data_IF_761657430704
#
_entry.id   IF_761657430704
#
_cell.length_a   1.000
_cell.length_b   1.000
_cell.length_c   1.000
_cell.angle_alpha   90.00
_cell.angle_beta   90.00
_cell.angle_gamma   90.00
#
_symmetry.space_group_name_H-M   'P 1'
#
loop_
_entity.id
_entity.type
_entity.pdbx_description
1 polymer ?
#
# COMPACT_ATOMS: atom_id res chain seq x y z
N UNK A 1 -31.76 9.51 14.00
CA UNK A 1 -31.31 10.17 12.57
C UNK A 1 -30.37 10.50 12.32
N UNK A 2 -29.28 9.57 11.06
CA UNK A 2 -28.05 9.67 11.32
C UNK A 2 -27.48 10.85 9.89
N UNK A 3 -26.63 11.76 10.61
CA UNK A 3 -25.65 12.51 10.03
C UNK A 3 -24.54 11.43 9.66
N UNK A 4 -24.86 10.49 8.42
CA UNK A 4 -23.70 10.31 7.43
C UNK A 4 -22.79 10.95 6.44
N UNK A 5 -23.39 12.63 6.76
CA UNK A 5 -23.13 12.89 5.55
C UNK A 5 -21.61 13.33 4.57
N UNK A 6 -20.10 12.44 5.46
CA UNK A 6 -18.82 12.45 5.03
C UNK A 6 -18.41 11.20 4.19
N UNK A 7 -19.28 10.17 4.78
CA UNK A 7 -18.25 8.96 3.99
C UNK A 7 -19.14 9.13 2.10
N UNK A 8 -20.40 9.38 1.85
CA UNK A 8 -20.49 9.16 0.93
C UNK A 8 -20.02 9.91 -0.25
N UNK A 9 -19.91 11.34 0.04
CA UNK A 9 -19.17 12.55 -0.97
C UNK A 9 -17.79 12.03 -1.06
N UNK A 10 -16.92 10.84 0.00
CA UNK A 10 -15.64 10.97 -0.02
C UNK A 10 -15.76 9.77 -1.13
N UNK A 11 -16.48 8.52 -1.24
CA UNK A 11 -16.85 7.49 -1.62
C UNK A 11 -16.60 7.55 -3.09
N UNK A 12 -17.17 8.44 -3.32
CA UNK A 12 -17.97 9.08 -4.84
C UNK A 12 -16.59 9.93 -5.31
N UNK A 13 -15.84 11.10 -4.52
CA UNK A 13 -14.40 11.17 -4.82
C UNK A 13 -13.23 10.64 -5.41
N UNK A 14 -13.69 9.31 -4.61
CA UNK A 14 -12.35 7.93 -4.64
C UNK A 14 -13.32 7.71 -6.29
N UNK A 15 -14.03 7.15 -6.88
CA UNK A 15 -14.84 7.08 -7.49
C UNK A 15 -14.51 7.96 -8.64
N UNK A 16 -14.50 9.01 -9.16
CA UNK A 16 -13.96 10.05 -9.73
C UNK A 16 -11.92 10.34 -10.11
N UNK A 17 -11.90 9.63 -8.94
CA UNK A 17 -10.01 9.80 -9.35
C UNK A 17 -9.55 7.88 -9.61
N UNK A 18 -10.36 7.47 -9.69
CA UNK A 18 -9.93 6.06 -10.42
C UNK A 18 -10.06 6.37 -11.94
N UNK A 19 -8.76 6.42 -12.73
CA UNK A 19 -8.13 6.59 -14.30
C UNK A 19 -8.57 5.15 -14.51
N UNK A 20 -8.58 4.38 -15.64
CA UNK A 20 -8.14 3.14 -16.33
C UNK A 20 -6.68 2.68 -15.53
N UNK A 21 -6.26 1.88 -15.21
CA UNK A 21 -4.84 1.49 -14.61
C UNK A 21 -4.15 0.83 -15.71
N UNK A 22 -2.70 1.14 -15.40
CA UNK A 22 -1.78 1.27 -15.93
C UNK A 22 -1.04 0.06 -15.86
N UNK A 23 -1.39 -1.12 -16.72
CA UNK A 23 -1.08 -2.28 -17.07
C UNK A 23 0.45 -2.37 -16.93
N UNK A 24 1.45 -3.52 -17.18
CA UNK A 24 2.28 -3.77 -17.14
C UNK A 24 3.06 -3.91 -18.49
N UNK A 25 1.60 -3.95 -19.43
CA UNK A 25 2.24 -3.17 -20.65
C UNK A 25 1.77 -1.76 -20.82
N UNK A 26 2.23 -0.68 -20.99
CA UNK A 26 2.41 0.10 -20.71
C UNK A 26 2.45 0.87 -22.30
N UNK A 27 1.26 2.09 -21.86
CA UNK A 27 1.30 2.52 -23.25
C UNK A 27 1.31 4.15 -23.13
N UNK A 28 2.37 4.95 -23.04
CA UNK A 28 2.84 6.45 -22.76
C UNK A 28 2.86 7.24 -23.61
N UNK A 29 2.06 8.00 -23.68
CA UNK A 29 2.53 9.30 -24.42
C UNK A 29 3.19 10.74 -23.76
N UNK A 30 4.11 11.22 -24.19
CA UNK A 30 5.64 12.31 -23.43
C UNK A 30 5.07 13.50 -25.03
N UNK A 31 4.83 14.54 -24.15
CA UNK A 31 4.70 15.64 -24.90
C UNK A 31 5.40 16.89 -24.59
N UNK A 32 6.38 16.91 -24.94
CA UNK A 32 7.41 18.48 -25.05
C UNK A 32 7.86 18.10 -23.60
N UNK A 33 8.41 17.05 -23.30
CA UNK A 33 9.13 16.17 -22.05
C UNK A 33 10.35 17.17 -21.99
N UNK A 34 11.50 17.65 -21.49
CA UNK A 34 12.93 18.22 -21.19
C UNK A 34 13.69 17.63 -20.15
N UNK A 35 13.08 16.38 -19.14
CA UNK A 35 14.48 15.58 -18.57
C UNK A 35 15.19 14.83 -19.23
N UNK A 36 16.83 14.89 -18.87
CA UNK A 36 18.09 14.51 -19.53
C UNK A 36 17.55 12.69 -19.33
N UNK A 37 16.51 12.48 -18.21
CA UNK A 37 16.35 10.95 -18.28
C UNK A 37 14.86 10.65 -17.82
N UNK A 38 14.24 9.58 -18.14
CA UNK A 38 13.07 9.45 -17.89
C UNK A 38 12.26 7.80 -17.71
N UNK A 39 12.15 7.31 -16.49
CA UNK A 39 12.23 6.15 -16.07
C UNK A 39 10.43 5.71 -16.69
N UNK A 40 10.76 4.64 -17.40
CA UNK A 40 9.35 4.03 -17.83
C UNK A 40 9.25 2.80 -16.68
N UNK A 41 9.76 1.71 -16.65
CA UNK A 41 9.19 0.54 -15.64
C UNK A 41 10.61 -0.12 -15.40
N UNK A 42 10.26 -0.68 -14.10
CA UNK A 42 11.23 -1.59 -13.16
C UNK A 42 10.80 -2.77 -13.56
N UNK A 43 11.76 -3.80 -13.58
CA UNK A 43 11.26 -5.35 -14.24
C UNK A 43 12.35 -6.36 -14.07
N UNK A 44 12.05 -7.52 -13.04
CA UNK A 44 12.41 -8.42 -12.07
C UNK A 44 12.89 -9.34 -13.99
N UNK A 45 13.98 -9.49 -14.72
CA UNK A 45 14.18 -10.90 -15.36
C UNK A 45 14.98 -11.86 -15.30
N UNK A 46 14.53 -13.02 -15.42
CA UNK A 46 15.17 -14.36 -15.75
C UNK A 46 15.82 -14.94 -17.00
N UNK A 47 16.68 -15.75 -17.18
CA UNK A 47 17.67 -15.88 -17.74
C UNK A 47 16.36 -16.03 -19.31
N UNK A 48 15.09 -15.72 -19.74
CA UNK A 48 14.28 -16.11 -20.51
C UNK A 48 13.64 -14.80 -20.60
N UNK A 49 13.73 -13.63 -20.35
CA UNK A 49 13.47 -12.31 -20.40
C UNK A 49 13.59 -12.11 -21.53
N UNK A 50 12.55 -10.94 -22.09
CA UNK A 50 12.17 -10.18 -23.70
C UNK A 50 11.62 -8.87 -22.79
N UNK A 51 12.04 -7.73 -23.57
CA UNK A 51 12.37 -6.59 -23.49
C UNK A 51 11.54 -5.93 -24.92
N UNK A 52 10.22 -5.69 -25.06
CA UNK A 52 9.64 -5.03 -26.44
C UNK A 52 9.60 -3.85 -26.39
N UNK A 53 9.85 -2.75 -27.01
CA UNK A 53 9.52 -1.43 -27.28
C UNK A 53 9.23 -1.34 -28.79
N UNK A 54 8.36 -0.17 -28.74
CA UNK A 54 7.82 0.43 -29.94
C UNK A 54 7.86 1.76 -29.45
N UNK A 55 7.91 2.89 -30.68
CA UNK A 55 7.78 3.66 -30.46
C UNK A 55 7.61 4.52 -31.34
N UNK A 56 6.28 5.56 -31.53
CA UNK A 56 5.71 6.33 -32.89
C UNK A 56 5.81 7.45 -32.89
N UNK A 57 5.60 8.12 -33.67
CA UNK A 57 5.57 9.79 -33.59
C UNK A 57 6.49 10.61 -32.77
N UNK A 58 7.43 10.18 -32.95
CA UNK A 58 8.71 10.62 -32.27
C UNK A 58 9.01 11.74 -32.98
N UNK A 59 8.83 12.94 -32.46
CA UNK A 59 9.74 14.80 -32.21
C UNK A 59 10.37 15.05 -31.33
N UNK A 60 11.28 15.77 -32.03
CA UNK A 60 12.45 16.39 -30.98
C UNK A 60 12.66 17.69 -31.44
N UNK A 61 12.40 19.19 -30.45
CA UNK A 61 12.65 19.97 -30.72
C UNK A 61 14.14 20.78 -30.03
N UNK A 62 14.79 21.14 -30.41
CA UNK A 62 15.67 21.89 -29.46
C UNK A 62 15.92 23.26 -30.17
N UNK A 63 16.35 24.21 -28.77
CA UNK A 63 16.68 25.71 -29.21
C UNK A 63 17.72 26.33 -29.92
N UNK A 64 18.90 24.94 -29.75
CA UNK A 64 20.14 25.53 -30.20
C UNK A 64 20.76 24.72 -31.35
N UNK A 65 20.38 23.87 -32.05
CA UNK A 65 20.59 22.91 -33.05
C UNK A 65 19.91 21.46 -33.19
N UNK A 66 20.08 21.21 -34.59
CA UNK A 66 19.56 20.53 -34.56
C UNK A 66 19.91 19.13 -33.99
N UNK A 67 19.08 18.33 -33.08
CA UNK A 67 19.31 17.56 -32.02
C UNK A 67 19.86 16.25 -32.81
N UNK A 68 21.27 15.37 -32.28
CA UNK A 68 21.74 14.58 -32.80
C UNK A 68 21.43 13.09 -32.62
N UNK A 69 20.95 12.41 -33.11
CA UNK A 69 19.91 11.04 -33.22
C UNK A 69 20.31 9.81 -32.24
N UNK A 70 22.14 10.31 -32.22
CA UNK A 70 22.52 9.07 -31.52
C UNK A 70 22.29 9.84 -30.25
N UNK A 71 22.41 10.52 -29.62
CA UNK A 71 22.24 11.41 -28.19
C UNK A 71 21.06 11.52 -27.57
N UNK A 72 20.03 9.97 -28.09
CA UNK A 72 18.76 9.89 -27.78
C UNK A 72 18.37 8.64 -27.73
N UNK A 73 17.92 7.79 -26.76
CA UNK A 73 17.80 6.12 -26.65
C UNK A 73 16.98 5.66 -25.53
N UNK A 74 16.65 4.40 -25.51
CA UNK A 74 16.33 3.80 -25.15
C UNK A 74 17.30 2.56 -24.14
N UNK A 75 17.60 2.87 -23.30
CA UNK A 75 18.65 1.57 -22.09
C UNK A 75 17.76 0.74 -21.01
N UNK A 76 18.52 -0.20 -20.61
CA UNK A 76 18.10 -0.95 -19.49
C UNK A 76 19.72 -0.38 -18.09
N UNK A 77 19.37 -0.29 -17.07
CA UNK A 77 19.96 -0.24 -16.42
C UNK A 77 19.61 -0.97 -15.11
N UNK A 78 20.67 -1.79 -14.41
CA UNK A 78 20.65 -2.47 -13.38
C UNK A 78 20.63 -1.47 -11.79
N UNK A 79 20.08 -1.97 -10.78
CA UNK A 79 20.38 -0.83 -9.67
C UNK A 79 21.70 -1.18 -9.09
N UNK A 80 22.18 -2.27 -9.53
CA UNK A 80 23.98 -2.09 -8.81
C UNK A 80 24.65 -0.76 -9.95
N UNK A 81 24.34 -1.16 -10.51
CA UNK A 81 24.82 -0.03 -11.94
C UNK A 81 25.10 1.71 -11.79
N UNK A 82 23.06 1.48 -11.14
CA UNK A 82 23.42 2.57 -11.34
C UNK A 82 24.06 3.93 -10.10
N UNK A 83 24.76 3.44 -9.45
CA UNK A 83 25.64 4.38 -8.58
C UNK A 83 26.55 4.69 -9.53
N UNK A 84 27.13 3.45 -10.02
CA UNK A 84 28.35 3.91 -11.04
C UNK A 84 28.16 5.11 -11.95
N UNK A 85 27.15 4.99 -12.85
CA UNK A 85 26.57 6.21 -13.61
C UNK A 85 26.31 7.16 -13.69
N UNK A 86 25.49 7.04 -11.99
CA UNK A 86 25.45 8.44 -11.68
C UNK A 86 26.42 9.60 -11.04
N UNK A 87 27.40 8.69 -10.67
CA UNK A 87 28.88 8.80 -10.65
C UNK A 87 29.55 9.67 -11.71
N UNK A 88 29.66 8.90 -13.00
CA UNK A 88 29.72 9.01 -13.82
C UNK A 88 29.48 10.33 -14.16
N UNK A 89 28.14 10.98 -14.47
CA UNK A 89 27.64 12.05 -14.34
C UNK A 89 27.81 12.85 -13.25
N UNK A 90 27.58 12.44 -12.48
CA UNK A 90 27.85 14.06 -11.36
C UNK A 90 29.49 14.54 -11.50
N UNK A 91 30.74 13.05 -11.80
CA UNK A 91 32.24 13.96 -12.57
C UNK A 91 32.17 14.88 -13.73
N UNK A 92 31.39 14.42 -14.76
CA UNK A 92 31.40 15.33 -15.63
C UNK A 92 29.45 15.33 -16.38
N UNK A 93 29.51 16.61 -16.00
CA UNK A 93 27.99 17.02 -16.61
C UNK A 93 27.40 17.17 -18.36
N UNK A 94 28.62 17.31 -18.60
CA UNK A 94 28.53 17.24 -20.48
C UNK A 94 28.66 15.91 -20.46
N UNK A 95 28.27 14.62 -20.07
CA UNK A 95 28.50 13.01 -19.85
C UNK A 95 27.05 12.80 -20.76
N UNK A 96 26.94 11.81 -21.52
CA UNK A 96 25.77 11.10 -22.04
C UNK A 96 26.00 9.82 -21.61
N UNK A 97 24.90 9.74 -20.88
CA UNK A 97 24.12 8.22 -20.01
C UNK A 97 24.52 6.82 -21.23
N UNK A 98 24.29 7.43 -22.66
CA UNK A 98 24.24 6.29 -23.49
C UNK A 98 25.66 5.73 -24.00
N UNK A 99 26.58 6.76 -23.59
CA UNK A 99 28.30 6.25 -23.80
C UNK A 99 28.72 5.44 -22.51
N UNK A 100 27.90 5.26 -21.28
CA UNK A 100 28.22 4.26 -20.51
C UNK A 100 28.42 3.02 -20.69
N UNK A 101 29.81 2.20 -20.11
CA UNK A 101 29.66 1.28 -20.30
C UNK A 101 28.76 -0.09 -18.95
N UNK A 102 28.41 0.68 -18.43
CA UNK A 102 27.59 0.08 -17.48
C UNK A 102 25.66 -0.17 -17.76
N UNK A 103 25.41 1.14 -18.86
CA UNK A 103 24.43 0.43 -19.36
C UNK A 103 24.21 -0.73 -20.59
N UNK A 104 23.10 -1.06 -20.57
CA UNK A 104 22.56 -2.15 -21.79
C UNK A 104 21.69 -1.39 -22.47
N UNK A 105 22.60 -0.66 -23.75
CA UNK A 105 22.03 -0.08 -24.98
C UNK A 105 20.66 -0.35 -25.42
N UNK A 106 19.91 0.04 -25.45
CA UNK A 106 18.75 -0.99 -26.17
C UNK A 106 18.83 -0.24 -27.72
N UNK A 107 18.75 0.97 -27.98
CA UNK A 107 18.53 1.53 -29.62
C UNK A 107 19.06 3.12 -29.00
N UNK A 108 19.24 3.99 -30.08
CA UNK A 108 19.36 5.14 -30.88
C UNK A 108 18.07 5.31 -31.65
N UNK A 109 17.75 6.88 -31.38
CA UNK A 109 16.91 7.62 -32.10
C UNK A 109 17.32 7.51 -34.08
N UNK A 110 18.72 7.29 -33.85
CA UNK A 110 19.30 6.51 -35.39
C UNK A 110 18.58 5.77 -36.27
N UNK A 111 18.22 4.55 -35.42
CA UNK A 111 17.24 3.42 -35.46
C UNK A 111 15.66 3.55 -36.22
N UNK A 112 15.52 4.89 -35.97
CA UNK A 112 14.00 5.08 -36.39
C UNK A 112 13.95 5.01 -37.86
N UNK A 113 13.05 4.63 -38.33
CA UNK A 113 12.26 5.25 -40.07
C UNK A 113 12.59 6.57 -39.97
N UNK A 114 12.61 6.55 -41.16
CA UNK A 114 12.39 7.91 -41.70
C UNK A 114 10.94 8.39 -41.74
N UNK A 115 11.44 9.80 -41.69
CA UNK A 115 9.65 10.48 -42.00
C UNK A 115 8.60 10.21 -42.95
N UNK A 116 7.18 9.94 -42.70
CA UNK A 116 6.71 10.86 -41.27
C UNK A 116 6.73 9.60 -40.25
N UNK A 117 6.71 8.57 -40.10
CA UNK A 117 6.23 7.68 -39.46
C UNK A 117 7.33 8.03 -37.99
N UNK A 118 8.41 8.25 -37.98
CA UNK A 118 9.35 8.59 -37.20
C UNK A 118 8.93 7.21 -36.16
N UNK A 119 9.35 5.64 -36.29
CA UNK A 119 9.22 4.90 -35.66
C UNK A 119 9.70 3.39 -35.52
N UNK A 120 10.28 3.11 -34.54
CA UNK A 120 11.06 1.98 -34.08
C UNK A 120 9.85 0.58 -33.59
N UNK A 121 10.12 -0.63 -33.83
CA UNK A 121 9.69 -1.52 -32.75
C UNK A 121 10.72 -2.74 -32.97
N UNK A 122 10.80 -3.15 -31.60
CA UNK A 122 11.91 -4.13 -31.59
C UNK A 122 11.95 -5.11 -30.03
N UNK A 123 12.58 -6.31 -30.07
CA UNK A 123 11.79 -7.58 -29.15
C UNK A 123 13.60 -7.39 -28.93
N UNK A 124 14.22 -7.02 -27.34
CA UNK A 124 15.56 -8.01 -27.13
C UNK A 124 15.33 -9.01 -26.04
N UNK A 125 16.09 -10.09 -26.43
CA UNK A 125 16.60 -10.97 -25.15
C UNK A 125 17.38 -10.56 -24.41
N UNK A 126 16.62 -10.70 -22.95
CA UNK A 126 18.01 -10.51 -21.68
C UNK A 126 18.03 -11.57 -20.90
N UNK A 127 19.65 -11.52 -21.24
CA UNK A 127 20.34 -13.28 -21.18
C UNK A 127 20.80 -12.83 -19.97
N UNK A 128 21.52 -11.82 -19.27
CA UNK A 128 21.82 -11.80 -17.64
C UNK A 128 20.06 -11.25 -16.70
N UNK A 129 20.32 -12.17 -15.97
CA UNK A 129 19.04 -12.65 -14.74
C UNK A 129 19.24 -11.13 -13.38
N UNK A 130 18.64 -10.75 -13.97
CA UNK A 130 18.72 -9.53 -12.60
C UNK A 130 17.45 -8.24 -12.82
N UNK A 131 17.26 -7.39 -11.84
CA UNK A 131 16.12 -6.35 -11.71
C UNK A 131 16.62 -5.00 -12.49
N UNK A 132 16.43 -4.56 -14.07
CA UNK A 132 16.60 -3.48 -14.46
C UNK A 132 15.28 -2.57 -14.57
N UNK A 133 15.81 -1.57 -14.95
CA UNK A 133 14.97 -0.20 -14.81
C UNK A 133 15.56 0.18 -16.36
N UNK A 134 14.17 0.01 -17.09
CA UNK A 134 13.84 0.69 -18.77
C UNK A 134 13.96 2.43 -18.35
N UNK A 135 15.19 3.04 -19.15
CA UNK A 135 15.50 4.59 -19.45
C UNK A 135 15.26 4.61 -20.37
N UNK A 136 14.55 6.35 -20.87
CA UNK A 136 15.28 7.05 -22.10
C UNK A 136 16.25 8.18 -21.52
N UNK A 137 16.84 7.93 -22.54
CA UNK A 137 18.00 9.65 -22.39
C UNK A 137 17.78 10.40 -23.33
N UNK A 138 17.59 11.32 -22.91
CA UNK A 138 17.29 12.70 -23.82
C UNK A 138 19.05 13.75 -23.54
N UNK A 139 20.14 13.43 -23.97
CA UNK A 139 21.40 13.94 -23.72
C UNK A 139 21.75 15.12 -24.58
N UNK A 140 20.72 15.72 -25.82
CA UNK A 140 20.69 16.58 -26.21
C UNK A 140 20.39 18.07 -25.87
N UNK A 141 20.87 18.95 -25.89
CA UNK A 141 21.17 20.18 -24.89
C UNK A 141 19.67 21.50 -24.99
N UNK A 142 18.91 21.60 -24.01
CA UNK A 142 17.89 22.42 -24.18
C UNK A 142 16.89 21.66 -25.03
N UNK A 143 16.54 20.75 -25.11
CA UNK A 143 15.81 19.71 -26.02
C UNK A 143 14.41 19.27 -25.54
N UNK A 144 13.24 19.25 -26.13
CA UNK A 144 12.14 18.31 -25.93
C UNK A 144 11.93 17.19 -26.70
N UNK A 145 11.30 16.39 -26.02
CA UNK A 145 10.94 14.72 -26.84
C UNK A 145 9.64 14.68 -26.93
N UNK A 146 8.79 14.98 -27.83
CA UNK A 146 7.86 14.10 -27.95
C UNK A 146 7.22 12.61 -28.43
N UNK A 147 6.21 11.62 -28.09
CA UNK A 147 6.83 10.44 -28.38
C UNK A 147 5.51 9.65 -28.25
N UNK A 148 4.80 8.92 -29.14
CA UNK A 148 3.92 7.34 -28.13
C UNK A 148 5.37 6.40 -27.89
N UNK A 149 4.99 5.97 -26.78
CA UNK A 149 6.06 4.65 -26.36
C UNK A 149 4.88 3.53 -25.28
N UNK A 150 5.18 2.38 -26.47
CA UNK A 150 4.59 1.24 -26.14
C UNK A 150 5.47 0.39 -25.61
N UNK A 151 5.52 -0.49 -24.57
CA UNK A 151 6.61 -1.10 -23.56
C UNK A 151 6.02 -2.45 -22.86
N UNK A 152 6.94 -3.33 -23.62
CA UNK A 152 6.00 -5.31 -23.21
C UNK A 152 7.27 -5.63 -22.27
N UNK A 153 7.47 -5.62 -20.84
CA UNK A 153 8.53 -6.41 -20.15
C UNK A 153 7.53 -8.03 -19.67
N UNK A 154 8.21 -8.78 -19.97
CA UNK A 154 7.95 -10.10 -19.85
C UNK A 154 9.03 -11.47 -19.70
N UNK A 155 8.70 -12.31 -18.83
CA UNK A 155 9.98 -13.45 -19.13
C UNK A 155 9.03 -14.78 -19.64
N UNK A 156 10.20 -15.80 -20.18
CA UNK A 156 9.26 -16.84 -20.77
C UNK A 156 9.29 -18.26 -19.60
N UNK A 157 8.48 -18.43 -19.87
CA UNK A 157 7.98 -19.87 -19.21
C UNK A 157 9.64 -21.19 -19.14
N UNK A 158 9.96 -21.81 -18.65
CA UNK A 158 10.60 -22.91 -19.17
C UNK A 158 10.96 -23.79 -20.42
N UNK A 159 9.94 -23.60 -21.03
CA UNK A 159 9.62 -24.02 -22.50
C UNK A 159 9.04 -23.20 -23.62
N UNK A 160 9.58 -21.83 -23.29
CA UNK A 160 9.40 -20.67 -24.38
C UNK A 160 8.37 -20.36 -24.70
N UNK A 161 6.99 -20.67 -24.30
CA UNK A 161 5.60 -20.73 -24.77
C UNK A 161 4.81 -19.52 -23.88
N UNK A 162 4.89 -19.39 -22.43
CA UNK A 162 4.14 -18.60 -22.06
C UNK A 162 4.78 -17.38 -21.69
N UNK A 163 4.26 -16.20 -21.75
CA UNK A 163 4.65 -15.22 -21.02
C UNK A 163 4.31 -14.71 -19.50
N UNK A 164 5.42 -14.35 -18.64
CA UNK A 164 4.74 -13.83 -17.92
C UNK A 164 4.81 -12.78 -17.49
N UNK A 165 4.42 -11.19 -17.42
CA UNK A 165 4.41 -10.36 -17.12
C UNK A 165 4.72 -9.99 -15.84
N UNK A 166 4.65 -11.04 -14.71
CA UNK A 166 4.76 -10.32 -13.32
C UNK A 166 6.92 -10.75 -13.04
N UNK A 167 7.26 -9.25 -12.65
CA UNK A 167 8.50 -9.56 -12.53
C UNK A 167 8.79 -10.99 -12.03
N UNK A 168 10.02 -11.32 -11.53
CA UNK A 168 10.20 -12.36 -11.09
C UNK A 168 10.45 -12.43 -9.43
N UNK A 169 10.29 -11.47 -8.87
CA UNK A 169 10.26 -11.25 -7.41
C UNK A 169 8.53 -11.62 -7.35
N UNK A 170 7.68 -11.04 -8.20
CA UNK A 170 6.37 -11.00 -7.57
C UNK A 170 5.45 -12.12 -8.18
N UNK A 171 5.65 -12.54 -9.40
CA UNK A 171 5.04 -14.32 -10.10
C UNK A 171 4.44 -15.11 -9.61
N UNK A 172 5.07 -15.25 -7.69
CA UNK A 172 4.45 -16.24 -6.90
C UNK A 172 3.00 -15.29 -5.67
N UNK A 173 2.97 -14.15 -6.54
CA UNK A 173 2.30 -13.19 -5.22
C UNK A 173 0.54 -13.62 -5.58
N UNK A 174 0.21 -14.23 -6.77
CA UNK A 174 -1.31 -14.78 -7.29
C UNK A 174 -1.57 -15.94 -6.07
N UNK A 175 -0.87 -16.92 -5.73
CA UNK A 175 -0.59 -17.56 -5.19
C UNK A 175 -1.12 -17.56 -3.91
N UNK A 176 0.27 -16.97 -3.62
CA UNK A 176 0.24 -16.38 -1.94
C UNK A 176 -1.41 -15.81 -1.54
N UNK A 177 -1.56 -14.64 -2.27
CA UNK A 177 -2.77 -14.51 -2.13
C UNK A 177 -4.31 -14.81 -2.35
N UNK A 178 -4.00 -15.72 -3.28
CA UNK A 178 -5.30 -16.90 -3.43
C UNK A 178 -5.23 -17.88 -1.71
N UNK A 179 -3.89 -18.23 -1.19
CA UNK A 179 -3.97 -18.80 -0.18
C UNK A 179 -4.43 -18.12 1.00
N UNK A 180 -3.66 -16.69 1.57
CA UNK A 180 -3.96 -16.26 2.04
C UNK A 180 -5.85 -15.81 2.48
N UNK A 181 -5.69 -15.30 1.48
CA UNK A 181 -7.68 -15.36 1.31
C UNK A 181 -8.84 -16.20 1.48
N UNK A 182 -7.92 -17.73 1.08
CA UNK A 182 -8.52 -18.58 1.63
C UNK A 182 -8.36 -18.75 2.99
N UNK A 183 -7.51 -18.86 3.84
CA UNK A 183 -7.48 -18.54 5.18
C UNK A 183 -8.24 -17.90 6.24
N UNK A 184 -8.21 -16.63 5.22
CA UNK A 184 -9.07 -15.72 6.09
C UNK A 184 -10.81 -15.92 6.13
N UNK A 185 -10.70 -16.43 4.89
CA UNK A 185 -12.57 -16.96 4.79
C UNK A 185 -12.44 -18.02 5.94
N UNK A 186 -11.86 -19.07 6.23
CA UNK A 186 -12.33 -19.97 6.78
C UNK A 186 -11.78 -19.07 8.50
N UNK A 187 -11.59 -18.57 8.29
CA UNK A 187 -11.08 -17.69 10.00
C UNK A 187 -12.16 -16.42 9.94
N UNK A 188 -12.97 -16.35 8.87
CA UNK A 188 -13.83 -15.67 8.89
C UNK A 188 -15.47 -16.58 9.41
N UNK A 189 -15.21 -18.00 8.65
CA UNK A 189 -16.64 -18.68 8.94
C UNK A 189 -16.23 -19.41 10.54
N UNK A 190 -15.11 -19.30 11.16
CA UNK A 190 -14.51 -19.66 12.24
C UNK A 190 -15.26 -18.42 13.26
N UNK A 191 -15.38 -17.47 13.16
CA UNK A 191 -15.61 -16.13 13.81
C UNK A 191 -16.74 -16.38 13.90
N UNK A 192 -18.05 -16.40 12.57
CA UNK A 192 -19.38 -16.27 12.93
C UNK A 192 -19.89 -17.63 13.63
N UNK A 193 -19.33 -18.89 13.60
CA UNK A 193 -19.60 -19.80 13.83
C UNK A 193 -19.37 -19.68 15.63
N UNK A 194 -18.25 -18.85 16.05
CA UNK A 194 -18.11 -18.68 17.28
C UNK A 194 -19.10 -18.16 18.08
N UNK A 195 -19.80 -16.32 17.04
CA UNK A 195 -20.50 -15.27 17.38
C UNK A 195 -22.00 -16.07 17.70
N UNK A 196 -22.26 -17.22 16.82
CA UNK A 196 -23.65 -17.88 16.82
C UNK A 196 -24.10 -18.65 17.96
N UNK A 197 -22.86 -19.36 18.96
CA UNK A 197 -22.62 -20.33 19.83
C UNK A 197 -23.03 -19.58 21.01
N UNK A 198 -22.27 -18.46 20.80
CA UNK A 198 -22.27 -17.32 22.30
C UNK A 198 -23.01 -16.00 22.02
N UNK A 199 -24.15 -16.06 21.20
CA UNK A 199 -25.42 -15.29 20.69
C UNK A 199 -25.68 -13.99 21.91
N UNK A 200 -25.62 -14.84 23.17
CA UNK A 200 -25.70 -13.82 24.17
C UNK A 200 -24.81 -12.73 24.51
N UNK A 201 -23.45 -12.63 23.95
CA UNK A 201 -22.74 -11.72 24.16
C UNK A 201 -21.89 -11.16 23.06
N UNK A 202 -22.85 -11.36 22.03
CA UNK A 202 -22.26 -10.53 21.09
C UNK A 202 -22.64 -9.20 20.42
N UNK A 203 -21.74 -8.17 20.73
CA UNK A 203 -21.78 -6.76 20.89
C UNK A 203 -21.38 -6.48 19.63
N UNK A 204 -22.09 -5.36 19.22
CA UNK A 204 -21.37 -4.75 17.74
C UNK A 204 -19.86 -4.87 16.84
N UNK A 205 -19.15 -4.61 18.58
CA UNK A 205 -17.71 -4.84 17.69
C UNK A 205 -17.08 -6.03 17.20
N UNK A 206 -18.27 -7.17 17.79
CA UNK A 206 -18.06 -8.82 16.97
C UNK A 206 -18.27 -8.27 15.44
N UNK A 207 -19.50 -7.32 15.36
CA UNK A 207 -19.94 -7.63 13.72
C UNK A 207 -18.66 -6.94 13.04
N UNK A 208 -18.19 -5.89 13.93
CA UNK A 208 -16.65 -4.92 12.96
C UNK A 208 -15.69 -5.61 13.08
N UNK A 209 -15.15 -6.75 13.51
CA UNK A 209 -14.08 -7.83 13.59
C UNK A 209 -15.21 -8.41 11.87
N UNK A 210 -15.83 -8.86 12.46
CA UNK A 210 -15.96 -9.90 11.41
C UNK A 210 -16.29 -9.04 10.15
N UNK A 211 -16.46 -7.93 10.04
CA UNK A 211 -16.61 -6.73 8.48
C UNK A 211 -15.15 -6.86 8.67
N UNK A 212 -14.17 -6.82 9.34
CA UNK A 212 -12.91 -6.99 9.05
C UNK A 212 -12.40 -7.56 8.46
N UNK A 213 -12.57 -8.82 8.95
CA UNK A 213 -12.18 -10.16 8.35
C UNK A 213 -12.01 -10.82 6.90
N UNK A 214 -13.73 -10.43 6.55
CA UNK A 214 -14.27 -10.43 5.41
C UNK A 214 -13.75 -9.69 4.09
N UNK A 215 -13.98 -8.18 5.17
CA UNK A 215 -12.83 -7.37 3.66
C UNK A 215 -11.96 -7.59 3.73
N UNK A 216 -11.01 -8.34 4.02
CA UNK A 216 -9.85 -8.67 4.13
C UNK A 216 -9.60 -9.66 3.57
N UNK A 217 -10.63 -10.89 3.40
CA UNK A 217 -10.29 -11.79 2.87
C UNK A 217 -10.54 -11.29 1.40
N UNK A 218 -11.83 -10.60 1.11
CA UNK A 218 -12.07 -10.01 -0.46
C UNK A 218 -10.73 -9.28 -0.87
N UNK A 219 -10.31 -8.47 -0.12
CA UNK A 219 -8.88 -7.54 -0.59
C UNK A 219 -7.78 -8.31 -0.96
N UNK A 220 -7.64 -9.48 -0.91
CA UNK A 220 -6.48 -10.44 -0.64
C UNK A 220 -7.08 -11.52 -2.09
N UNK A 221 -8.34 -11.59 -2.22
CA UNK A 221 -8.98 -11.94 -3.25
C UNK A 221 -8.37 -11.37 -4.77
N UNK A 222 -9.44 -10.40 -4.35
CA UNK A 222 -8.78 -8.80 -5.48
C UNK A 222 -7.39 -8.89 -5.96
N UNK A 223 -6.51 -8.92 -4.86
CA UNK A 223 -4.82 -8.62 -5.10
C UNK A 223 -4.60 -9.88 -6.00
N UNK A 224 -4.93 -11.29 -5.86
CA UNK A 224 -4.55 -12.64 -6.46
C UNK A 224 -5.09 -12.10 -7.84
N UNK A 225 -6.67 -11.86 -8.06
CA UNK A 225 -6.95 -11.67 -9.35
C UNK A 225 -6.33 -10.84 -10.33
N UNK A 226 -6.13 -9.38 -9.85
CA UNK A 226 -5.13 -8.65 -9.97
C UNK A 226 -4.02 -8.89 -10.87
N UNK A 227 -2.89 -9.87 -9.40
CA UNK A 227 -1.66 -10.22 -10.32
C UNK A 227 -1.77 -11.33 -11.03
N UNK A 228 -2.94 -12.14 -10.60
CA UNK A 228 -3.22 -13.43 -11.68
C UNK A 228 -3.29 -12.77 -13.33
N UNK A 229 -4.16 -11.79 -13.57
CA UNK A 229 -4.30 -11.00 -15.03
C UNK A 229 -3.03 -10.60 -15.61
N UNK A 230 -2.92 -9.58 -14.29
CA UNK A 230 -1.28 -9.10 -14.91
C UNK A 230 -0.58 -9.84 -15.56
N UNK A 231 -0.25 -11.20 -14.27
CA UNK A 231 0.64 -12.30 -15.28
C UNK A 231 0.91 -12.72 -16.39
N UNK A 232 -0.81 -12.89 -16.80
CA UNK A 232 -1.14 -14.02 -17.85
C UNK A 232 -1.20 -13.03 -19.54
N UNK A 233 -2.13 -11.98 -19.37
CA UNK A 233 -2.23 -10.69 -20.08
C UNK A 233 -1.07 -9.65 -20.07
N UNK A 234 -0.39 -9.08 -19.22
CA UNK A 234 -0.15 -7.79 -18.98
C UNK A 234 -0.88 -6.56 -18.59
N UNK A 235 -2.60 -7.05 -18.22
CA UNK A 235 -3.29 -5.79 -17.68
C UNK A 235 -3.98 -6.51 -16.67
N UNK A 236 -4.78 -5.11 -15.93
CA UNK A 236 -5.26 -5.97 -15.00
C UNK A 236 -6.77 -5.96 -14.68
N UNK A 237 -7.16 -5.91 -16.35
CA UNK A 237 -8.64 -5.35 -16.44
C UNK A 237 -10.03 -5.41 -15.56
N UNK A 238 -9.03 -4.39 -14.82
CA UNK A 238 -9.69 -3.66 -13.74
C UNK A 238 -10.03 -3.84 -12.27
N UNK A 239 -9.59 -5.46 -12.11
CA UNK A 239 -9.41 -6.08 -10.56
C UNK A 239 -8.59 -5.22 -9.16
N UNK A 240 -7.78 -4.56 -10.12
CA UNK A 240 -7.01 -3.47 -9.34
C UNK A 240 -8.20 -2.55 -8.79
N UNK A 241 -9.03 -2.05 -9.39
CA UNK A 241 -10.24 -0.80 -8.88
C UNK A 241 -10.64 -1.07 -7.65
N UNK A 242 -11.08 -3.20 -7.44
CA UNK A 242 -11.88 -3.81 -6.42
C UNK A 242 -10.47 -3.73 -5.26
N UNK A 243 -9.37 -4.46 -6.02
CA UNK A 243 -8.10 -4.09 -5.03
C UNK A 243 -8.25 -3.07 -3.83
N UNK A 244 -8.21 -2.07 -4.73
CA UNK A 244 -8.08 -0.49 -3.97
C UNK A 244 -9.59 0.00 -3.01
N UNK A 245 -10.45 -0.65 -3.61
CA UNK A 245 -11.67 -0.27 -2.99
C UNK A 245 -11.63 -1.20 -1.65
N UNK A 246 -11.51 -2.43 -1.58
CA UNK A 246 -11.46 -3.15 -0.10
C UNK A 246 -10.16 -2.98 0.36
N UNK A 247 -9.21 -2.56 -0.30
CA UNK A 247 -8.11 -2.02 0.54
C UNK A 247 -8.40 -0.75 1.50
N UNK A 248 -8.88 0.06 0.80
CA UNK A 248 -9.21 1.24 1.77
C UNK A 248 -10.17 1.21 2.89
N UNK A 249 -11.18 0.24 2.67
CA UNK A 249 -12.61 0.13 3.07
C UNK A 249 -11.67 -0.34 4.58
N UNK A 250 -10.98 -1.80 4.42
CA UNK A 250 -10.09 -3.01 5.29
C UNK A 250 -9.17 -2.10 6.31
N UNK A 251 -8.88 -1.04 5.65
CA UNK A 251 -7.53 0.25 6.87
C UNK A 251 -8.28 1.06 7.26
N UNK A 252 -9.35 1.30 6.70
CA UNK A 252 -10.58 2.44 7.99
C UNK A 252 -10.87 1.44 8.89
N UNK A 253 -11.51 0.12 8.27
CA UNK A 253 -12.57 -0.57 9.10
C UNK A 253 -11.03 -1.32 10.52
N UNK A 254 -9.45 -1.50 10.02
CA UNK A 254 -8.39 -1.75 11.00
C UNK A 254 -8.64 -0.84 12.24
N UNK A 255 -8.54 0.41 11.51
CA UNK A 255 -8.18 1.33 12.47
C UNK A 255 -9.49 2.10 13.47
N UNK A 256 -10.32 2.03 12.55
CA UNK A 256 -11.69 1.99 13.43
C UNK A 256 -11.74 0.81 14.64
N UNK A 257 -11.43 -0.16 14.69
CA UNK A 257 -11.85 -1.59 15.45
C UNK A 257 -10.45 -0.85 16.35
N UNK A 258 -9.41 -0.91 16.21
CA UNK A 258 -8.34 -0.46 16.88
C UNK A 258 -8.43 0.21 17.73
N UNK A 259 -8.99 1.33 17.53
CA UNK A 259 -9.73 3.00 18.17
C UNK A 259 -10.80 2.38 19.07
N UNK A 260 -11.61 1.59 18.92
CA UNK A 260 -13.33 1.41 19.35
C UNK A 260 -12.36 0.75 20.89
N UNK A 261 -11.81 -0.79 20.20
CA UNK A 261 -10.97 -1.48 21.13
C UNK A 261 -10.04 -0.76 22.56
N UNK A 262 -9.23 0.06 22.03
CA UNK A 262 -8.51 0.91 22.82
C UNK A 262 -9.11 1.66 23.66
N UNK A 263 -10.38 2.63 23.17
CA UNK A 263 -10.89 2.79 24.33
C UNK A 263 -12.27 2.60 24.99
N UNK A 264 -12.35 1.27 25.21
CA UNK A 264 -12.99 0.52 25.72
C UNK A 264 -14.59 0.65 25.54
N UNK A 265 -14.81 0.63 23.95
CA UNK A 265 -15.92 0.98 23.44
C UNK A 265 -16.75 -0.10 22.87
N UNK A 266 -18.12 -0.52 23.96
CA UNK A 266 -19.16 -1.52 23.35
C UNK A 266 -20.48 -0.96 23.21
N UNK A 267 -21.03 0.43 23.81
CA UNK A 267 -21.77 0.84 24.01
C UNK A 267 -22.01 2.02 23.19
N UNK A 268 -22.37 3.03 22.52
CA UNK A 268 -22.31 4.39 22.08
C UNK A 268 -22.69 4.88 23.45
N UNK A 269 -21.78 5.64 23.72
CA UNK A 269 -21.79 6.98 24.29
C UNK A 269 -20.92 7.45 24.75
N UNK A 270 -20.35 9.02 24.34
CA UNK A 270 -19.04 9.68 23.57
C UNK A 270 -18.54 10.82 25.06
N UNK A 271 -18.07 9.60 25.48
CA UNK A 271 -16.72 10.00 26.70
C UNK A 271 -15.42 9.30 26.48
N UNK A 272 -14.90 9.85 24.75
CA UNK A 272 -13.68 10.33 24.64
C UNK A 272 -13.27 11.60 25.58
N UNK A 273 -12.51 11.76 26.50
CA UNK A 273 -11.75 13.24 26.46
C UNK A 273 -11.66 13.88 25.57
N UNK A 274 -11.96 15.35 25.42
CA UNK A 274 -11.97 16.02 24.05
C UNK A 274 -10.40 16.42 23.24
N UNK A 275 -9.31 15.68 24.63
CA UNK A 275 -8.19 15.86 24.05
C UNK A 275 -7.98 14.65 22.99
N UNK A 276 -8.66 12.99 23.86
CA UNK A 276 -8.30 12.04 23.04
C UNK A 276 -8.86 12.06 21.42
N UNK A 277 -10.11 12.18 21.48
CA UNK A 277 -11.25 13.00 20.07
C UNK A 277 -10.59 13.51 19.17
N UNK A 278 -9.74 14.92 19.80
CA UNK A 278 -9.11 15.81 19.01
C UNK A 278 -8.18 15.25 17.93
N UNK A 279 -7.54 14.51 18.72
CA UNK A 279 -6.28 13.77 18.32
C UNK A 279 -6.47 12.62 16.77
N UNK A 280 -7.72 11.70 17.43
CA UNK A 280 -8.12 10.34 16.65
C UNK A 280 -9.19 11.33 15.42
N UNK A 281 -9.71 12.71 15.92
CA UNK A 281 -10.45 13.17 14.64
C UNK A 281 -8.79 13.87 13.68
N UNK A 282 -8.17 13.92 14.21
CA UNK A 282 -6.80 14.65 13.00
C UNK A 282 -6.54 13.18 12.43
N UNK A 283 -6.03 12.52 13.46
CA UNK A 283 -5.15 11.14 12.57
C UNK A 283 -5.88 10.11 11.92
N UNK A 284 -7.41 10.20 11.56
CA UNK A 284 -8.05 9.24 11.26
C UNK A 284 -8.21 10.13 9.41
N UNK A 285 -8.65 10.83 9.31
CA UNK A 285 -8.34 11.84 8.16
C UNK A 285 -6.82 11.69 7.21
N UNK A 286 -6.10 11.95 7.81
CA UNK A 286 -4.21 12.46 8.23
C UNK A 286 -4.30 10.45 7.42
N UNK A 287 -4.61 9.72 8.02
CA UNK A 287 -4.28 8.12 7.49
C UNK A 287 -5.18 7.90 6.43
N UNK A 288 -6.42 8.30 6.02
CA UNK A 288 -7.31 8.47 4.67
C UNK A 288 -6.29 9.25 3.60
N UNK A 289 -5.84 10.05 4.08
CA UNK A 289 -5.30 11.12 2.84
C UNK A 289 -4.06 10.19 2.44
N UNK A 290 -3.12 9.48 3.45
CA UNK A 290 -2.14 9.13 3.06
C UNK A 290 -2.17 7.75 2.44
N UNK A 291 -3.22 6.93 2.69
CA UNK A 291 -3.69 5.66 1.94
C UNK A 291 -4.10 6.19 0.34
N UNK A 292 -4.91 7.20 0.11
CA UNK A 292 -5.58 7.51 -0.86
C UNK A 292 -4.30 8.11 -1.72
N UNK A 293 -3.44 8.99 -0.96
CA UNK A 293 -2.25 9.73 -1.74
C UNK A 293 -1.55 8.61 -2.41
N UNK A 294 -1.07 6.78 -1.79
CA UNK A 294 -0.39 5.86 -1.77
C UNK A 294 -0.85 5.34 -3.21
N UNK A 295 -2.25 5.18 -3.37
CA UNK A 295 -2.84 4.93 -4.46
C UNK A 295 -2.23 5.44 -5.54
N UNK A 296 -2.81 6.93 -5.41
CA UNK A 296 -2.77 7.51 -6.88
C UNK A 296 -1.34 7.54 -7.04
N UNK A 297 -0.35 7.23 -6.10
CA UNK A 297 1.07 7.18 -6.95
C UNK A 297 1.31 5.52 -6.94
N UNK A 298 0.24 4.37 -6.48
CA UNK A 298 0.66 3.18 -7.70
C UNK A 298 0.08 3.12 -8.74
N UNK A 299 -0.97 3.91 -8.70
CA UNK A 299 -1.61 3.95 -10.55
C UNK A 299 -1.06 4.94 -11.31
N UNK A 300 0.08 5.58 -10.69
CA UNK A 300 0.67 6.45 -12.00
C UNK A 300 1.91 6.45 -12.34
N UNK A 301 2.43 5.58 -11.73
CA UNK A 301 3.54 4.60 -11.88
C UNK A 301 5.19 5.70 -11.92
N UNK A 302 6.23 5.51 -12.02
CA UNK A 302 7.87 5.85 -12.12
C UNK A 302 7.40 7.13 -13.20
N UNK A 303 6.71 7.14 -14.18
CA UNK A 303 7.07 8.30 -15.18
C UNK A 303 6.98 9.33 -14.88
N UNK A 304 6.10 9.57 -13.68
CA UNK A 304 5.96 11.09 -13.15
C UNK A 304 7.18 11.69 -12.41
N UNK A 305 7.43 12.45 -12.68
CA UNK A 305 8.25 13.90 -12.09
C UNK A 305 8.29 13.79 -10.49
N UNK A 306 9.21 13.26 -9.43
CA UNK A 306 9.60 13.24 -8.49
C UNK A 306 8.31 12.09 -7.78
N UNK A 307 8.35 10.81 -8.47
CA UNK A 307 7.79 9.83 -7.97
C UNK A 307 8.64 9.33 -6.87
N UNK A 308 9.68 9.02 -7.28
CA UNK A 308 10.53 8.45 -6.29
C UNK A 308 10.14 9.28 -4.30
N UNK A 309 10.63 10.59 -4.83
CA UNK A 309 10.35 11.79 -3.69
C UNK A 309 9.17 11.69 -2.79
N UNK A 310 7.88 11.42 -3.65
CA UNK A 310 6.12 11.16 -3.10
C UNK A 310 6.34 10.04 -2.26
N UNK A 311 7.15 9.13 -2.83
CA UNK A 311 6.95 7.87 -2.18
C UNK A 311 7.87 7.86 -1.05
N UNK A 312 8.81 7.99 -0.82
CA UNK A 312 9.51 8.32 0.62
C UNK A 312 9.12 9.39 1.01
N UNK A 313 8.05 10.55 1.14
CA UNK A 313 6.92 11.52 1.39
C UNK A 313 6.11 10.81 2.64
N UNK A 314 5.47 9.80 1.68
CA UNK A 314 4.43 9.46 2.23
C UNK A 314 4.14 8.07 3.38
N UNK A 315 5.75 7.47 3.02
CA UNK A 315 6.21 6.53 4.02
C UNK A 315 6.60 7.10 5.29
N UNK A 316 7.35 8.26 5.30
CA UNK A 316 7.40 9.47 6.18
C UNK A 316 6.25 9.95 7.31
N UNK A 317 5.17 10.12 6.45
CA UNK A 317 3.70 10.23 6.86
C UNK A 317 3.49 9.53 7.51
N UNK A 318 3.35 8.14 6.87
CA UNK A 318 2.81 6.83 7.43
C UNK A 318 3.40 6.72 8.75
N UNK A 319 4.75 6.70 8.56
CA UNK A 319 5.57 6.32 9.89
C UNK A 319 5.11 7.26 11.12
N UNK A 320 5.21 8.89 11.01
CA UNK A 320 4.84 9.65 11.98
C UNK A 320 3.39 9.47 12.15
N UNK A 321 2.06 9.30 11.63
CA UNK A 321 1.04 8.74 11.75
C UNK A 321 1.03 7.78 12.48
N UNK A 322 1.78 6.50 12.01
CA UNK A 322 1.62 5.34 13.29
C UNK A 322 2.35 5.68 14.68
N UNK A 323 2.95 6.42 15.09
CA UNK A 323 3.50 7.11 15.78
C UNK A 323 2.84 7.93 16.51
N UNK A 324 1.90 8.73 16.11
CA UNK A 324 0.65 9.57 16.27
C UNK A 324 -0.26 9.10 17.09
N UNK A 325 -0.88 7.27 16.84
CA UNK A 325 -1.66 6.88 17.43
C UNK A 325 -1.24 6.32 18.52
N UNK A 326 0.15 6.05 18.92
CA UNK A 326 0.22 5.73 20.74
C UNK A 326 0.14 6.70 21.39
N UNK A 327 0.06 7.87 21.04
CA UNK A 327 0.25 9.51 21.95
C UNK A 327 -1.16 8.71 22.56
N UNK A 328 -2.70 8.77 22.25
CA UNK A 328 -4.11 8.52 23.05
C UNK A 328 -3.75 6.99 23.94
N UNK A 329 -3.55 6.35 23.68
CA UNK A 329 -3.34 4.95 24.21
C UNK A 329 -2.57 4.72 25.26
N UNK A 330 -0.87 5.32 24.67
CA UNK A 330 -0.36 5.90 25.76
C UNK A 330 -1.28 6.52 27.61
N UNK A 331 -2.01 7.73 26.74
CA UNK A 331 -2.70 8.59 27.80
C UNK A 331 -3.84 8.03 28.46
N UNK A 332 -4.81 6.70 27.79
CA UNK A 332 -5.89 6.50 28.11
C UNK A 332 -5.30 5.03 29.53
N UNK A 333 -3.93 4.89 29.00
CA UNK A 333 -3.57 3.65 30.13
C UNK A 333 -3.11 4.65 31.21
N UNK A 334 -2.43 6.00 31.44
CA UNK A 334 -2.16 7.26 32.40
C UNK A 334 -3.81 7.20 33.38
N UNK A 335 -4.60 7.56 32.37
CA UNK A 335 -6.06 7.63 32.78
C UNK A 335 -6.60 6.94 33.46
N UNK A 336 -6.65 5.38 32.99
CA UNK A 336 -7.12 4.18 33.77
C UNK A 336 -6.06 3.71 34.90
N UNK A 337 -5.25 4.03 35.01
CA UNK A 337 -4.75 4.00 36.29
C UNK A 337 -4.39 4.92 37.40
N UNK A 338 -4.96 5.76 36.82
CA UNK A 338 -5.25 7.12 37.75
C UNK A 338 -6.11 7.03 38.74
N UNK A 339 -7.63 6.48 37.69
CA UNK A 339 -9.10 6.21 38.15
C UNK A 339 -8.83 4.31 38.97
N UNK A 340 -7.71 3.88 38.93
CA UNK A 340 -7.85 2.88 39.46
C UNK A 340 -7.50 2.85 40.73
N UNK A 341 -6.58 3.95 41.67
CA UNK A 341 -5.92 4.70 42.79
C UNK A 341 -6.58 4.80 43.85
N UNK A 342 -7.91 6.01 43.11
CA UNK A 342 -8.74 6.36 43.81
C UNK A 342 -10.41 5.38 43.89
N UNK A 343 -10.61 4.19 43.66
CA UNK A 343 -11.59 3.20 43.39
C UNK A 343 -11.52 2.14 44.49
N UNK A 344 -12.23 2.20 44.89
CA UNK A 344 -12.30 0.75 45.78
C UNK A 344 -12.64 -0.57 45.50
N UNK A 345 -12.84 -1.12 44.29
CA UNK A 345 -12.43 -2.09 43.10
C UNK A 345 -11.35 -2.36 42.58
N UNK A 346 -10.13 -2.08 43.47
CA UNK A 346 -8.66 -1.43 42.88
C UNK A 346 -8.85 -3.50 41.83
N UNK A 347 -9.10 -4.13 42.16
CA UNK A 347 -8.80 -5.91 41.46
C UNK A 347 -9.43 -5.62 40.17
N UNK A 348 -10.52 -5.39 39.92
CA UNK A 348 -11.38 -5.54 38.98
C UNK A 348 -10.82 -4.29 38.01
N UNK A 349 -10.62 -3.08 38.45
CA UNK A 349 -9.62 -1.98 37.39
C UNK A 349 -8.47 -2.59 36.98
N UNK A 350 -7.39 -3.70 37.67
CA UNK A 350 -6.53 -4.14 37.78
C UNK A 350 -6.63 -5.00 36.61
N UNK A 351 -7.08 -5.93 36.58
CA UNK A 351 -7.16 -6.69 35.43
C UNK A 351 -7.77 -6.81 33.86
N UNK A 352 -8.59 -5.55 33.82
CA UNK A 352 -8.56 -4.42 32.81
C UNK A 352 -7.61 -4.06 32.09
N UNK A 353 -6.88 -3.32 33.02
CA UNK A 353 -5.84 -2.97 32.71
C UNK A 353 -4.46 -3.77 32.02
N UNK A 354 -4.33 -4.88 32.78
CA UNK A 354 -3.58 -5.88 32.26
C UNK A 354 -3.84 -6.35 30.84
N UNK A 355 -5.06 -6.51 31.03
CA UNK A 355 -5.49 -6.70 29.01
C UNK A 355 -5.33 -5.43 28.03
N UNK A 356 -5.72 -4.23 28.52
CA UNK A 356 -5.39 -3.58 27.55
C UNK A 356 -3.76 -3.01 27.18
N UNK A 357 -3.17 -3.44 28.28
CA UNK A 357 -1.70 -3.62 28.25
C UNK A 357 -0.81 -4.75 27.11
N UNK A 358 -1.21 -5.50 27.34
CA UNK A 358 -1.35 -6.51 26.28
C UNK A 358 -1.90 -6.42 24.73
N UNK A 359 -2.80 -5.53 24.59
CA UNK A 359 -3.58 -5.41 23.35
C UNK A 359 -2.59 -4.44 22.61
N UNK A 360 -2.70 -3.39 23.84
CA UNK A 360 -1.21 -2.32 23.44
C UNK A 360 0.18 -2.84 22.67
N UNK A 361 0.34 -3.47 23.35
CA UNK A 361 2.26 -4.41 23.02
C UNK A 361 1.63 -5.17 21.95
N UNK A 362 0.49 -5.88 21.42
CA UNK A 362 0.30 -6.41 20.23
C UNK A 362 -0.11 -5.47 19.07
N UNK A 363 -0.38 -4.04 19.27
CA UNK A 363 -1.18 -3.33 18.71
C UNK A 363 0.17 -2.50 18.54
N UNK A 364 1.32 -2.30 18.88
CA UNK A 364 2.82 -1.63 18.70
C UNK A 364 3.75 -2.55 17.70
N UNK A 365 3.26 -3.81 18.28
CA UNK A 365 4.26 -4.90 17.82
C UNK A 365 3.99 -4.57 16.13
N UNK A 366 3.07 -5.10 15.70
CA UNK A 366 2.15 -5.30 15.06
C UNK A 366 2.15 -3.86 13.73
N UNK A 367 2.28 -2.79 14.01
CA UNK A 367 2.84 -1.80 13.12
C UNK A 367 4.04 -1.42 13.23
N UNK A 368 4.80 -1.47 14.30
CA UNK A 368 6.55 -1.93 13.97
C UNK A 368 6.64 -2.73 12.91
N UNK A 369 6.33 -3.98 13.43
CA UNK A 369 6.44 -5.13 12.19
C UNK A 369 6.15 -4.45 10.59
N UNK A 370 5.28 -3.78 10.33
CA UNK A 370 4.14 -3.96 9.29
C UNK A 370 5.10 -2.92 9.03
N UNK A 371 5.24 -1.57 9.57
CA UNK A 371 6.04 -0.57 8.52
C UNK A 371 7.70 -0.36 8.37
N UNK A 372 8.42 -1.00 9.89
CA UNK A 372 9.30 -0.72 9.36
C UNK A 372 10.61 -2.27 9.11
N UNK A 373 10.06 -3.25 9.53
CA UNK A 373 10.47 -4.72 9.49
C UNK A 373 10.18 -4.97 8.25
N UNK A 374 8.86 -4.85 7.57
CA UNK A 374 8.77 -4.87 6.49
C UNK A 374 9.08 -4.51 5.47
N UNK A 375 9.35 -3.34 5.88
CA UNK A 375 9.71 -2.38 4.61
C UNK A 375 11.40 -2.59 4.48
N UNK A 376 12.26 -2.44 5.47
CA UNK A 376 13.42 -3.39 5.63
C UNK A 376 13.58 -4.94 4.64
N UNK A 377 12.44 -5.60 5.04
CA UNK A 377 12.25 -6.70 4.07
C UNK A 377 12.64 -6.49 2.69
N UNK A 378 11.93 -5.68 2.01
CA UNK A 378 10.92 -5.26 0.94
C UNK A 378 12.26 -4.65 0.14
N UNK A 379 13.12 -3.85 1.02
CA UNK A 379 14.62 -2.94 0.62
C UNK A 379 16.07 -4.01 0.52
N UNK A 380 16.42 -4.96 1.40
CA UNK A 380 17.26 -5.68 1.29
C UNK A 380 16.39 -7.21 0.42
N UNK A 381 15.62 -7.79 0.52
CA UNK A 381 15.22 -8.61 -0.18
C UNK A 381 15.84 -8.89 -1.68
N UNK A 382 16.87 -9.88 -1.97
CA UNK A 382 17.26 -9.73 -3.42
C UNK A 382 15.36 -9.68 -4.22
N UNK A 383 16.00 -9.40 -5.79
CA UNK A 383 14.91 -9.25 -6.47
C UNK A 383 13.81 -10.34 -6.49
N UNK A 384 14.08 -11.28 -6.40
CA UNK A 384 13.42 -12.69 -6.85
C UNK A 384 13.09 -13.40 -5.48
N UNK A 385 13.10 -12.78 -4.50
CA UNK A 385 12.71 -12.80 -3.00
C UNK A 385 11.59 -11.53 -2.51
N UNK A 386 11.36 -10.83 -3.48
CA UNK A 386 10.30 -9.62 -3.31
C UNK A 386 8.88 -10.09 -2.35
N UNK A 387 8.45 -11.72 -2.94
CA UNK A 387 7.89 -11.95 -2.50
C UNK A 387 7.05 -12.42 -0.70
N UNK A 388 8.56 -12.69 -0.32
CA UNK A 388 8.77 -13.03 1.04
C UNK A 388 8.17 -11.91 1.88
N UNK A 389 8.61 -10.51 1.40
CA UNK A 389 8.48 -9.68 2.64
C UNK A 389 6.92 -9.17 2.80
N UNK A 390 6.07 -9.89 1.52
CA UNK A 390 4.56 -9.56 1.53
C UNK A 390 4.07 -11.12 2.29
N UNK A 391 4.77 -11.94 2.23
CA UNK A 391 4.02 -13.40 2.80
C UNK A 391 4.61 -12.89 4.08
N UNK A 392 5.58 -12.46 4.96
CA UNK A 392 5.92 -11.46 6.21
C UNK A 392 5.37 -11.20 6.56
N UNK A 393 4.13 -9.90 5.74
CA UNK A 393 3.17 -8.94 6.16
C UNK A 393 2.01 -9.67 6.29
N UNK A 394 1.39 -10.22 5.71
CA UNK A 394 0.63 -11.36 5.65
C UNK A 394 0.53 -12.33 6.49
N UNK A 395 1.33 -13.01 7.41
CA UNK A 395 1.25 -13.63 8.20
C UNK A 395 1.73 -12.60 9.88
N UNK A 396 2.29 -11.48 9.54
CA UNK A 396 1.71 -10.80 10.96
C UNK A 396 0.68 -10.38 11.19
N UNK A 397 -0.02 -9.79 10.02
CA UNK A 397 -1.54 -9.41 9.77
C UNK A 397 -2.37 -10.76 10.61
N UNK A 398 -2.31 -11.97 9.73
CA UNK A 398 -3.05 -13.21 10.61
C UNK A 398 -2.63 -13.36 12.07
N UNK A 399 -1.43 -13.57 12.48
CA UNK A 399 -1.08 -13.42 13.81
C UNK A 399 -1.84 -11.98 14.46
N UNK A 400 -1.64 -11.21 14.38
CA UNK A 400 -2.42 -9.73 14.80
C UNK A 400 -3.58 -10.32 15.09
N UNK A 401 -4.90 -10.69 13.54
CA UNK A 401 -6.37 -10.71 14.17
C UNK A 401 -6.16 -11.82 14.91
N UNK A 402 -5.80 -12.69 14.94
CA UNK A 402 -5.85 -14.42 15.76
C UNK A 402 -5.96 -13.89 17.25
N UNK A 403 -4.47 -12.88 17.34
CA UNK A 403 -4.52 -12.66 18.64
C UNK A 403 -5.37 -11.75 19.27
N UNK A 404 -6.43 -10.68 18.47
CA UNK A 404 -7.57 -9.72 18.53
C UNK A 404 -8.09 -10.66 18.80
N UNK A 405 -8.44 -11.30 18.24
CA UNK A 405 -9.92 -12.36 17.89
C UNK A 405 -10.08 -12.84 19.10
N UNK A 406 -8.84 -13.68 19.61
CA UNK A 406 -8.89 -14.79 20.85
C UNK A 406 -9.11 -13.47 22.51
N UNK A 407 -8.31 -12.29 22.18
CA UNK A 407 -8.32 -11.53 23.18
C UNK A 407 -9.74 -11.09 23.75
N UNK A 408 -10.77 -10.61 22.57
CA UNK A 408 -11.57 -9.97 22.28
C UNK A 408 -13.57 -10.40 22.05
N UNK A 409 -12.46 -11.93 22.36
CA UNK A 409 -14.24 -12.84 21.60
C UNK A 409 -15.17 -12.89 22.68
N UNK A 410 -16.64 -13.01 22.22
CA UNK A 410 -17.14 -13.10 22.68
C UNK A 410 -17.75 -14.30 24.20
N UNK A 411 -17.27 -14.15 25.41
CA UNK A 411 -18.46 -15.00 26.18
C UNK A 411 -18.91 -14.21 27.22
N UNK A 412 -19.76 -15.13 27.90
CA UNK A 412 -20.74 -14.92 28.91
C UNK A 412 -20.17 -13.86 30.08
N UNK A 413 -19.29 -14.69 30.66
CA UNK A 413 -17.42 -13.75 31.60
C UNK A 413 -17.03 -13.08 31.31
N UNK A 414 -16.96 -12.25 30.25
CA UNK A 414 -15.70 -11.57 29.94
C UNK A 414 -15.81 -10.29 30.69
N UNK A 415 -14.90 -9.88 31.66
CA UNK A 415 -14.58 -8.79 32.81
C UNK A 415 -14.99 -7.45 32.16
N UNK A 416 -14.90 -7.52 30.81
CA UNK A 416 -14.69 -6.46 30.39
C UNK A 416 -16.19 -5.54 29.94
N UNK A 417 -16.99 -6.56 29.48
CA UNK A 417 -18.30 -6.33 29.06
C UNK A 417 -19.69 -6.07 30.51
N UNK A 418 -18.96 -6.58 31.67
CA UNK A 418 -19.72 -6.57 32.95
C UNK A 418 -19.43 -5.12 33.56
N UNK A 419 -19.56 -3.98 32.64
CA UNK A 419 -20.32 -2.61 33.77
C UNK A 419 -21.14 -3.54 33.64
N UNK A 420 -21.72 -3.30 35.56
CA UNK A 420 -22.57 -3.70 36.28
C UNK A 420 -23.84 -2.59 35.75
N UNK A 421 -25.07 -3.15 35.41
CA UNK A 421 -25.78 -2.19 34.96
C UNK A 421 -26.52 -1.40 36.17
N UNK A 422 -26.10 -1.57 37.28
CA UNK A 422 -26.09 -0.88 38.52
C UNK A 422 -24.87 0.54 39.09
N UNK A 423 -23.91 0.08 38.06
CA UNK A 423 -23.20 1.51 38.06
C UNK A 423 -23.35 2.21 37.00
N UNK A 424 -23.76 1.66 35.96
CA UNK A 424 -24.53 2.48 34.70
C UNK A 424 -25.53 3.56 35.12
N UNK A 425 -26.83 2.70 35.91
CA UNK A 425 -27.67 3.47 36.53
C UNK A 425 -27.24 4.41 36.96
N UNK A 426 -26.45 3.96 38.24
CA UNK A 426 -25.93 5.32 39.40
C UNK A 426 -25.72 6.00 38.87
N UNK A 427 -24.42 6.02 37.76
CA UNK A 427 -24.03 7.61 36.45
C UNK A 427 -24.57 7.97 36.43
N UNK A 428 -26.62 7.10 35.41
CA UNK A 428 -26.92 8.34 35.21
C UNK A 428 -27.71 8.98 35.59
N UNK A 429 -28.36 8.18 36.54
CA UNK A 429 -28.75 9.07 38.35
C UNK A 429 -28.29 10.21 38.67
N UNK A 430 -26.85 10.20 38.48
CA UNK A 430 -25.79 11.26 39.59
C UNK A 430 -25.54 12.17 38.47
N UNK A 431 -25.27 12.28 37.11
CA UNK A 431 -25.57 12.81 35.78
C UNK A 431 -27.21 13.45 35.61
N UNK A 432 -28.27 12.89 35.94
CA UNK A 432 -29.42 13.50 35.90
C UNK A 432 -29.62 14.97 37.48
N UNK A 433 -29.30 14.38 38.34
CA UNK A 433 -29.06 15.21 39.55
C UNK A 433 -28.28 16.37 39.17
N UNK A 434 -27.09 16.30 38.28
CA UNK A 434 -26.34 17.82 38.49
C UNK A 434 -26.59 18.14 37.31
N UNK A 435 -27.96 17.89 36.34
CA UNK A 435 -28.64 18.43 35.34
C UNK A 435 -30.10 19.39 35.74
N UNK A 436 -30.40 19.05 36.96
CA UNK A 436 -31.71 19.58 37.79
C UNK A 436 -30.81 20.79 38.52
N UNK A 437 -29.58 20.79 38.86
CA UNK A 437 -29.13 21.83 39.78
C UNK A 437 -28.18 23.28 39.06
N UNK A 438 -28.66 23.12 37.91
CA UNK A 438 -28.46 24.38 36.99
C UNK A 438 -29.81 25.06 36.48
#
# INVERSE_FOLDING_TARGET
MTKLPFIFPVLLLLTTLLHPTFAEIKNLKITSDSRPMILFERFGFTHTGQTTISVSSVSVISSLSSPEPSRLGFFLLSEESLIQVLLELQQNPSFCVLDSKYIILLFTFQDLSPPPHSSFNHTYPITSPNEYSLFFANCAPESTVSMDVHTELYNLDGRGRVRDFLSAGLTQLPTLYSFFSLLYFAFFAFWIYFCFKNKTSVHRIHALMGALVIIKALNLLSAAEDKHYVKVTGTPHGWDVLFYIFQFIRVVLLFTVIVLIGTGWSFLKPFLQEKEKKVLMIVIPLQVLANVASIVIGETGPFIKDWVTWNQVFLLVDIICCCAIIFPIVWSIKSLKETSKTDGKAAKNLAKLTLFRQFYIVVIGYLYFTRIVVFALRTIAAYKYQWVANAAEECASLVFYAVIFYMFRPVERNEYFVLDDEEEEAAEMALREEEFEL
#
